data_IF_031323951931
#
_entry.id   IF_031323951931
#
_cell.length_a   1.000
_cell.length_b   1.000
_cell.length_c   1.000
_cell.angle_alpha   90.00
_cell.angle_beta   90.00
_cell.angle_gamma   90.00
#
_symmetry.space_group_name_H-M   'P 1'
#
loop_
_entity.id
_entity.type
_entity.pdbx_description
1 polymer ?
#
# COMPACT_ATOMS: atom_id res chain seq x y z
N UNK A 1 1.49 -17.21 0.70
CA UNK A 1 1.32 -15.92 -0.09
C UNK A 1 0.78 -14.56 0.82
N UNK A 2 0.83 -13.12 0.15
CA UNK A 2 0.21 -12.03 0.69
C UNK A 2 -0.36 -11.82 -0.47
N UNK A 3 -1.96 -11.16 -0.25
CA UNK A 3 -2.62 -10.31 -0.98
C UNK A 3 -3.46 -9.10 -0.45
N UNK A 4 -3.24 -7.95 -1.20
CA UNK A 4 -4.01 -6.66 -1.28
C UNK A 4 -5.26 -6.72 -1.79
N UNK A 5 -6.41 -6.49 -1.67
CA UNK A 5 -7.83 -6.47 -2.27
C UNK A 5 -8.17 -5.17 -1.67
N UNK A 6 -8.93 -4.42 -3.37
CA UNK A 6 -9.34 -3.38 -3.55
C UNK A 6 -10.59 -3.69 -3.68
N UNK A 7 -11.80 -3.11 -2.21
CA UNK A 7 -13.13 -4.05 -1.94
C UNK A 7 -13.72 -2.57 -2.44
N UNK A 8 -15.24 -2.21 -2.92
CA UNK A 8 -15.82 -0.81 -2.83
C UNK A 8 -16.97 -1.02 -1.50
N UNK A 9 -16.36 0.34 -0.69
CA UNK A 9 -16.45 0.39 0.46
C UNK A 9 -17.76 -0.12 0.67
N UNK A 10 -19.29 0.18 0.19
CA UNK A 10 -20.54 -0.54 0.28
C UNK A 10 -20.59 -2.41 0.27
N UNK A 11 -19.16 -2.80 -0.07
CA UNK A 11 -19.70 -4.03 0.34
C UNK A 11 -18.02 -5.10 1.27
N UNK A 12 -17.77 -3.94 1.37
CA UNK A 12 -16.04 -4.29 2.64
C UNK A 12 -16.42 -5.25 3.94
N UNK A 13 -17.69 -4.99 4.55
CA UNK A 13 -17.89 -5.61 5.89
C UNK A 13 -18.48 -7.43 5.16
N UNK A 14 -19.29 -7.25 4.02
CA UNK A 14 -19.45 -8.73 2.78
C UNK A 14 -18.58 -9.65 3.22
N UNK A 15 -17.54 -9.03 2.20
CA UNK A 15 -16.19 -9.82 1.73
C UNK A 15 -15.90 -9.92 3.03
N UNK A 16 -15.08 -9.35 4.23
CA UNK A 16 -14.58 -9.59 5.24
C UNK A 16 -15.07 -10.59 6.07
N UNK A 17 -16.40 -10.76 6.04
CA UNK A 17 -17.45 -11.53 6.68
C UNK A 17 -16.99 -12.83 6.48
N UNK A 18 -16.82 -13.02 4.80
CA UNK A 18 -16.91 -14.02 3.83
C UNK A 18 -15.68 -14.62 4.15
N UNK A 19 -14.57 -13.78 4.04
CA UNK A 19 -13.23 -14.18 4.42
C UNK A 19 -13.03 -14.58 5.93
N UNK A 20 -13.32 -13.99 6.55
CA UNK A 20 -13.28 -14.16 8.56
C UNK A 20 -13.86 -16.12 8.44
N UNK A 21 -14.18 -16.37 7.66
CA UNK A 21 -14.75 -17.66 7.26
C UNK A 21 -14.09 -19.27 7.32
N UNK A 22 -13.27 -18.50 6.49
CA UNK A 22 -12.55 -19.51 6.00
C UNK A 22 -10.95 -19.46 7.57
N UNK A 23 -10.92 -20.69 7.99
CA UNK A 23 -10.31 -21.03 9.19
C UNK A 23 -8.34 -20.57 9.12
N UNK A 24 -8.17 -20.46 7.51
CA UNK A 24 -6.70 -20.47 6.72
C UNK A 24 -6.88 -19.04 6.56
N UNK A 25 -7.33 -17.94 6.57
CA UNK A 25 -7.26 -16.69 6.01
C UNK A 25 -7.17 -15.71 7.50
N UNK A 26 -6.02 -15.33 7.25
CA UNK A 26 -6.41 -14.06 8.60
C UNK A 26 -6.13 -12.55 7.47
N UNK A 27 -7.05 -11.79 8.36
CA UNK A 27 -7.42 -10.47 7.73
C UNK A 27 -7.07 -9.81 8.80
N UNK A 28 -6.60 -9.02 8.65
CA UNK A 28 -6.18 -7.45 9.40
C UNK A 28 -6.47 -5.98 8.80
N UNK A 29 -7.16 -5.31 9.45
CA UNK A 29 -7.44 -3.92 9.00
C UNK A 29 -6.00 -3.12 9.27
N UNK A 30 -5.90 -2.29 7.81
CA UNK A 30 -5.22 -1.50 7.75
C UNK A 30 -5.57 -0.08 8.16
N UNK A 31 -4.74 0.69 9.21
CA UNK A 31 -5.42 2.21 8.81
C UNK A 31 -5.13 2.75 7.80
N UNK A 32 -6.35 3.80 7.69
CA UNK A 32 -6.22 5.25 6.50
C UNK A 32 -4.90 5.41 6.05
N UNK A 33 -4.44 5.83 7.47
CA UNK A 33 -2.94 6.46 7.52
C UNK A 33 -2.03 5.13 7.03
N UNK A 34 -1.71 4.24 7.48
CA UNK A 34 -0.43 2.92 6.69
C UNK A 34 -0.92 2.39 5.76
N UNK A 35 -2.25 2.70 4.84
CA UNK A 35 -2.46 2.40 3.56
C UNK A 35 -1.97 3.68 2.74
N UNK A 36 -1.94 4.60 2.96
CA UNK A 36 -1.41 5.88 2.68
C UNK A 36 0.00 5.75 2.22
N UNK A 37 0.60 5.50 3.79
CA UNK A 37 2.41 5.16 4.10
C UNK A 37 2.84 4.28 2.89
N UNK A 38 2.11 3.14 3.13
CA UNK A 38 2.32 1.64 2.24
C UNK A 38 2.17 2.46 0.57
N UNK A 39 0.98 3.13 0.06
CA UNK A 39 1.08 3.75 -1.72
C UNK A 39 2.51 4.78 -1.95
N UNK A 40 2.20 5.80 -1.07
CA UNK A 40 3.72 6.66 -1.13
C UNK A 40 4.94 6.06 -0.56
N UNK A 41 5.44 5.23 -0.13
CA UNK A 41 6.83 4.32 0.05
C UNK A 41 6.66 3.31 -1.46
N UNK A 42 5.83 2.64 -1.93
CA UNK A 42 5.45 1.78 -3.27
C UNK A 42 5.96 2.79 -4.05
N UNK A 43 5.54 4.07 -4.53
CA UNK A 43 5.30 4.89 -5.96
C UNK A 43 6.75 5.61 -5.53
N UNK A 44 7.37 5.91 -4.48
CA UNK A 44 8.95 6.09 -4.40
C UNK A 44 9.99 5.32 -4.70
N UNK A 45 9.57 4.03 -4.38
CA UNK A 45 10.24 2.84 -4.59
C UNK A 45 10.49 2.33 -6.22
N UNK A 46 9.35 2.33 -6.87
CA UNK A 46 9.30 2.95 -8.42
C UNK A 46 9.93 3.75 -8.87
N UNK A 47 9.97 5.57 -8.37
CA UNK A 47 10.90 6.67 -8.93
C UNK A 47 11.83 6.33 -8.64
N UNK A 48 12.46 5.44 -7.76
CA UNK A 48 14.23 4.96 -7.63
C UNK A 48 14.49 4.41 -8.84
N UNK A 49 13.76 3.70 -8.89
CA UNK A 49 13.59 2.06 -9.80
C UNK A 49 13.95 2.96 -11.55
N UNK A 50 12.73 3.79 -11.78
CA UNK A 50 12.93 4.74 -12.64
C UNK A 50 14.20 5.48 -12.65
N UNK A 51 14.28 6.15 -12.01
CA UNK A 51 15.72 7.07 -12.41
C UNK A 51 17.28 5.86 -12.11
N UNK A 52 16.91 5.07 -11.50
CA UNK A 52 18.13 3.97 -12.11
C UNK A 52 18.12 3.49 -13.53
N UNK A 53 17.15 3.71 -14.26
CA UNK A 53 16.83 3.30 -15.33
C UNK A 53 17.20 4.69 -16.47
N UNK A 54 17.73 6.02 -15.59
CA UNK A 54 17.75 6.97 -16.36
C UNK A 54 16.74 8.25 -16.96
N UNK A 55 15.59 7.52 -16.44
CA UNK A 55 14.11 8.01 -16.85
C UNK A 55 13.82 9.06 -15.97
N UNK A 56 14.09 9.86 -14.46
CA UNK A 56 13.90 10.52 -13.75
C UNK A 56 15.00 11.35 -12.79
N UNK A 57 14.74 12.30 -12.82
CA UNK A 57 15.71 12.73 -11.28
C UNK A 57 15.01 12.59 -10.23
N UNK A 58 15.46 12.14 -9.65
CA UNK A 58 15.15 11.59 -7.74
C UNK A 58 15.08 12.72 -6.97
N UNK A 59 14.11 13.39 -6.06
CA UNK A 59 14.30 14.24 -5.13
C UNK A 59 15.16 13.39 -3.97
N UNK A 60 15.49 14.46 -3.30
CA UNK A 60 16.58 13.92 -2.03
C UNK A 60 15.85 13.10 -0.91
N UNK A 61 16.27 12.06 -0.43
CA UNK A 61 16.26 11.56 0.47
C UNK A 61 15.78 12.18 1.83
N UNK A 62 15.72 14.00 2.08
CA UNK A 62 15.91 14.31 3.13
C UNK A 62 14.73 15.25 3.33
N UNK A 63 14.18 15.82 2.02
CA UNK A 63 13.10 16.39 1.40
C UNK A 63 11.75 15.58 1.44
N UNK A 64 12.07 14.06 1.20
CA UNK A 64 11.05 13.11 1.57
C UNK A 64 10.81 12.70 2.80
N UNK A 65 11.56 12.71 3.66
CA UNK A 65 11.46 12.22 4.87
C UNK A 65 10.85 13.50 6.23
N UNK A 66 10.53 14.95 5.47
CA UNK A 66 10.11 16.18 6.17
C UNK A 66 8.84 16.08 5.50
N UNK A 67 8.30 15.55 4.65
CA UNK A 67 6.64 15.84 4.17
C UNK A 67 5.71 14.29 5.05
N UNK A 68 6.65 13.45 5.94
CA UNK A 68 5.86 13.01 6.72
C UNK A 68 5.70 13.40 8.26
#
# INVERSE_FOLDING_TARGET
MKYLLEVEDKKDKFILEVLKNFRYVKTRPLSKRNMLFLTELQQSAEQVKLAKKGKLKLQKAKDLLNEL
#
